data_IF_732786915839
#
_entry.id   IF_732786915839
#
_cell.length_a   1.000
_cell.length_b   1.000
_cell.length_c   1.000
_cell.angle_alpha   90.00
_cell.angle_beta   90.00
_cell.angle_gamma   90.00
#
_symmetry.space_group_name_H-M   'P 1'
#
loop_
_entity.id
_entity.type
_entity.pdbx_description
1 polymer ?
#
# COMPACT_ATOMS: atom_id res chain seq x y z
N UNK A 1 5.99 31.90 6.26
CA UNK A 1 6.23 30.30 6.87
C UNK A 1 5.23 29.87 7.24
N UNK A 2 3.96 30.35 6.88
CA UNK A 2 2.32 29.66 7.08
C UNK A 2 1.91 28.83 6.01
N UNK A 3 2.48 28.24 4.96
CA UNK A 3 1.77 27.92 4.01
C UNK A 3 1.78 26.13 4.17
N UNK A 4 3.23 25.42 5.06
CA UNK A 4 3.20 24.33 5.18
C UNK A 4 2.06 23.38 5.86
N UNK A 5 1.09 23.89 6.84
CA UNK A 5 0.23 22.94 7.74
C UNK A 5 -0.71 22.64 6.46
N UNK A 6 -1.46 23.33 5.41
CA UNK A 6 -1.93 22.92 4.53
C UNK A 6 -1.63 21.75 3.50
N UNK A 7 -0.38 22.16 2.89
CA UNK A 7 0.27 21.46 1.71
C UNK A 7 0.17 19.66 2.76
N UNK A 8 0.74 19.23 4.33
CA UNK A 8 0.86 18.36 4.39
C UNK A 8 -0.95 17.53 5.13
N UNK A 9 -1.70 18.66 5.37
CA UNK A 9 -3.43 18.14 5.93
C UNK A 9 -3.93 18.01 4.45
N UNK A 10 -3.41 18.60 3.05
CA UNK A 10 -4.64 18.04 2.07
C UNK A 10 -4.36 16.92 1.67
N UNK A 11 -2.99 16.12 1.57
CA UNK A 11 -3.00 14.78 1.15
C UNK A 11 -3.62 14.00 1.76
N UNK A 12 -3.25 13.85 3.22
CA UNK A 12 -4.05 13.03 4.15
C UNK A 12 -5.13 13.69 4.01
N UNK A 13 -6.16 14.16 4.04
CA UNK A 13 -7.63 14.22 3.72
C UNK A 13 -8.24 13.98 2.79
N UNK A 14 -7.30 13.87 1.36
CA UNK A 14 -7.73 13.85 0.09
C UNK A 14 -7.13 12.48 -0.07
N UNK A 15 -6.12 11.81 0.01
CA UNK A 15 -6.01 10.42 -0.63
C UNK A 15 -6.86 9.42 -0.37
N UNK A 16 -7.68 8.96 0.90
CA UNK A 16 -8.49 8.29 1.39
C UNK A 16 -9.79 8.42 0.10
N UNK A 17 -9.99 9.36 -0.34
CA UNK A 17 -10.90 9.70 -1.42
C UNK A 17 -10.75 9.91 -2.48
N UNK A 18 -9.78 9.62 -3.09
CA UNK A 18 -8.94 9.47 -4.01
C UNK A 18 -9.13 8.44 -4.72
N UNK A 19 -8.16 7.35 -3.57
CA UNK A 19 -7.83 5.59 -3.74
C UNK A 19 -9.16 5.27 -3.42
N UNK A 20 -10.30 5.69 -2.82
CA UNK A 20 -11.87 5.15 -3.27
C UNK A 20 -12.39 5.56 -4.54
N UNK A 21 -12.01 6.74 -5.32
CA UNK A 21 -12.73 7.10 -6.82
C UNK A 21 -12.12 5.92 -7.65
N UNK A 22 -10.82 5.53 -7.36
CA UNK A 22 -9.82 4.57 -8.20
C UNK A 22 -10.57 3.04 -7.95
N UNK A 23 -10.75 2.45 -6.71
CA UNK A 23 -11.32 1.76 -6.66
C UNK A 23 -12.93 1.47 -7.21
N UNK A 24 -13.81 2.01 -7.08
CA UNK A 24 -15.06 2.22 -7.43
C UNK A 24 -15.15 2.88 -9.04
N UNK A 25 -14.13 3.33 -9.65
CA UNK A 25 -13.93 3.61 -11.09
C UNK A 25 -13.49 1.86 -11.72
N UNK A 26 -12.28 1.07 -10.88
CA UNK A 26 -12.14 -0.16 -11.48
C UNK A 26 -13.24 -1.13 -11.22
N UNK A 27 -14.28 -1.06 -10.49
CA UNK A 27 -15.37 -1.89 -10.70
C UNK A 27 -16.67 -1.73 -11.20
N UNK A 28 -16.32 -0.17 -11.59
CA UNK A 28 -17.26 0.45 -12.43
C UNK A 28 -18.67 0.89 -11.61
N UNK A 29 -18.58 1.69 -10.48
CA UNK A 29 -19.65 1.81 -9.43
C UNK A 29 -19.49 3.10 -9.71
N UNK A 30 -20.47 3.88 -8.72
CA UNK A 30 -20.26 5.59 -8.83
C UNK A 30 -19.79 5.88 -8.08
N UNK A 31 -19.03 7.03 -7.41
CA UNK A 31 -18.41 7.56 -6.63
C UNK A 31 -19.04 7.93 -5.64
N UNK A 32 -18.60 7.91 -4.33
CA UNK A 32 -18.86 8.32 -2.97
C UNK A 32 -18.39 9.31 -2.17
N UNK A 33 -19.42 10.38 -1.51
CA UNK A 33 -18.90 10.98 -1.09
C UNK A 33 -18.48 10.66 0.51
N UNK A 34 -17.39 11.59 0.97
CA UNK A 34 -17.00 10.98 2.03
C UNK A 34 -17.93 11.90 3.20
N UNK A 35 -18.54 11.46 4.48
CA UNK A 35 -19.51 11.93 5.35
C UNK A 35 -18.34 12.50 6.31
N UNK A 36 -18.84 13.54 6.79
CA UNK A 36 -18.61 14.63 8.20
C UNK A 36 -18.77 13.57 9.76
N UNK A 37 -19.42 13.03 9.81
CA UNK A 37 -19.83 12.25 10.86
C UNK A 37 -19.01 10.69 11.34
N UNK A 38 -18.23 10.39 10.46
CA UNK A 38 -17.49 9.10 9.95
C UNK A 38 -16.03 9.08 10.63
N UNK A 39 -15.31 8.51 11.66
CA UNK A 39 -14.01 8.75 11.32
C UNK A 39 -13.30 8.14 10.16
N UNK A 40 -11.81 8.65 10.27
CA UNK A 40 -11.61 8.36 9.09
C UNK A 40 -11.12 7.46 8.44
N UNK A 41 -11.18 6.14 9.36
CA UNK A 41 -10.92 4.90 8.52
C UNK A 41 -12.34 4.36 8.44
N UNK A 42 -13.58 4.87 9.27
CA UNK A 42 -15.02 4.39 9.35
C UNK A 42 -15.49 5.28 7.48
N UNK A 43 -14.91 6.41 7.16
CA UNK A 43 -15.25 7.16 6.17
C UNK A 43 -14.69 6.24 4.82
N UNK A 44 -13.32 6.07 4.90
CA UNK A 44 -12.81 5.30 3.87
C UNK A 44 -13.20 3.52 3.48
N UNK A 45 -13.96 3.09 4.47
CA UNK A 45 -14.66 2.07 4.25
C UNK A 45 -15.68 2.22 3.79
N UNK A 46 -16.51 3.30 4.26
CA UNK A 46 -18.24 3.64 3.63
C UNK A 46 -17.50 3.82 1.66
N UNK A 47 -16.55 4.81 1.48
CA UNK A 47 -16.49 5.37 0.12
C UNK A 47 -16.23 4.01 -0.76
N UNK A 48 -15.17 3.28 -0.11
CA UNK A 48 -14.96 1.74 -0.99
C UNK A 48 -16.07 1.20 -1.21
N UNK A 49 -17.03 0.82 -0.35
CA UNK A 49 -17.93 -0.64 -0.60
C UNK A 49 -19.17 0.16 -0.40
N UNK A 50 -19.93 0.84 0.25
CA UNK A 50 -21.31 1.41 -0.29
C UNK A 50 -21.79 1.57 -1.60
N UNK A 51 -22.96 1.24 -1.26
CA UNK A 51 -23.74 1.66 -3.13
C UNK A 51 -24.96 2.03 -2.74
N UNK A 52 -25.13 2.73 -4.05
CA UNK A 52 -26.70 3.76 -4.14
C UNK A 52 -27.73 2.75 -3.54
N UNK A 53 -27.72 1.48 -3.75
CA UNK A 53 -29.31 0.23 -3.58
C UNK A 53 -29.11 0.09 -2.09
N UNK A 54 -28.42 0.25 -1.51
CA UNK A 54 -28.64 -0.35 -0.19
C UNK A 54 -28.21 0.84 0.87
N UNK A 55 -27.96 0.89 2.44
CA UNK A 55 -27.35 1.62 3.81
C UNK A 55 -26.44 0.60 3.80
N UNK A 56 -25.02 1.29 3.50
CA UNK A 56 -23.96 0.41 3.96
C UNK A 56 -24.01 0.95 5.51
N UNK A 57 -23.68 -0.21 6.25
CA UNK A 57 -23.33 0.08 7.50
C UNK A 57 -21.88 -0.61 8.11
N UNK A 58 -21.06 -0.29 8.30
CA UNK A 58 -20.16 0.38 9.02
C UNK A 58 -19.40 -1.16 9.94
N UNK A 59 -18.99 -2.09 9.96
CA UNK A 59 -18.12 -2.58 11.20
C UNK A 59 -17.42 -2.35 11.73
N UNK A 60 -17.32 -2.46 12.82
CA UNK A 60 -16.72 -1.82 14.01
C UNK A 60 -15.20 -2.72 14.00
N UNK A 61 -15.63 -4.03 13.71
CA UNK A 61 -14.49 -5.06 13.75
C UNK A 61 -13.57 -4.35 12.52
N UNK A 62 -14.23 -4.38 11.81
CA UNK A 62 -13.22 -3.99 10.05
C UNK A 62 -12.64 -2.50 10.15
N UNK A 63 -13.25 -1.82 10.88
CA UNK A 63 -12.73 -0.77 11.08
C UNK A 63 -10.97 -0.71 12.01
N UNK A 64 -11.77 -1.36 13.26
CA UNK A 64 -10.54 -1.05 13.91
C UNK A 64 -9.18 -1.92 13.25
N UNK A 65 -9.45 -2.85 12.46
CA UNK A 65 -8.59 -3.44 11.66
C UNK A 65 -7.81 -2.67 10.98
N UNK A 66 -8.25 -2.18 9.87
CA UNK A 66 -8.48 -1.07 8.83
C UNK A 66 -7.30 0.32 9.59
N UNK A 67 -7.54 0.51 10.83
CA UNK A 67 -7.12 1.89 11.62
C UNK A 67 -5.45 1.16 11.73
N UNK A 68 -5.29 0.05 12.78
CA UNK A 68 -4.03 -0.61 12.76
C UNK A 68 -3.46 -0.64 11.41
N UNK A 69 -4.15 -1.22 10.89
CA UNK A 69 -2.93 -1.36 9.31
C UNK A 69 -2.95 0.12 8.74
N UNK A 70 -3.33 1.11 8.40
CA UNK A 70 -3.38 2.75 8.26
C UNK A 70 -1.96 2.81 9.44
N UNK A 71 -1.68 2.45 10.80
CA UNK A 71 -1.17 2.98 11.93
C UNK A 71 0.72 1.99 11.45
N UNK A 72 0.52 1.02 11.48
CA UNK A 72 1.37 0.36 11.05
C UNK A 72 2.41 0.40 9.78
N UNK A 73 1.47 1.38 8.72
CA UNK A 73 2.04 1.89 7.37
C UNK A 73 2.74 3.44 7.32
N UNK A 74 2.15 4.05 8.63
CA UNK A 74 2.15 5.04 8.78
C UNK A 74 3.91 6.02 8.45
N UNK A 75 4.85 5.21 9.00
CA UNK A 75 6.11 5.64 8.37
C UNK A 75 6.93 4.01 8.36
N UNK A 76 8.38 3.82 7.65
CA UNK A 76 9.05 3.23 8.09
C UNK A 76 10.47 3.60 7.58
N UNK A 77 10.91 4.89 8.37
CA UNK A 77 11.59 5.52 8.22
C UNK A 77 12.80 5.76 6.86
N UNK A 78 14.08 6.02 6.41
CA UNK A 78 14.55 6.25 5.40
C UNK A 78 14.18 5.25 4.16
N UNK A 79 12.94 4.21 3.86
CA UNK A 79 12.94 3.56 2.96
C UNK A 79 12.51 3.94 1.44
N UNK A 80 13.12 3.10 0.44
CA UNK A 80 13.18 3.56 -0.69
C UNK A 80 12.31 5.17 -1.01
N UNK A 81 10.74 4.67 -1.03
CA UNK A 81 9.75 5.73 -1.77
C UNK A 81 10.20 7.10 -0.39
N UNK A 82 10.39 7.05 0.55
CA UNK A 82 10.64 7.78 1.39
C UNK A 82 11.56 8.82 1.35
N UNK A 83 12.91 8.29 0.85
CA UNK A 83 14.05 8.76 0.03
C UNK A 83 14.01 9.26 -1.29
N UNK A 84 13.24 8.55 -2.24
CA UNK A 84 12.82 9.56 -2.89
C UNK A 84 11.58 10.79 -2.63
N UNK A 85 10.60 10.95 -1.90
CA UNK A 85 10.22 11.86 -1.32
C UNK A 85 10.96 13.34 -0.78
N UNK A 86 11.86 12.92 0.16
CA UNK A 86 13.10 13.81 0.57
C UNK A 86 14.45 14.36 -0.77
N UNK A 87 14.16 13.45 -1.44
CA UNK A 87 15.12 14.08 -2.91
C UNK A 87 14.51 14.89 -3.96
N UNK A 88 13.02 14.66 -3.97
CA UNK A 88 12.38 15.22 -4.67
C UNK A 88 12.32 16.67 -4.09
N UNK A 89 11.83 16.70 -2.64
CA UNK A 89 11.41 18.06 -1.88
C UNK A 89 12.75 18.49 -1.95
N UNK A 90 13.85 18.37 -1.53
CA UNK A 90 15.32 19.07 -2.00
C UNK A 90 15.78 19.92 -2.67
N UNK A 91 14.94 19.90 -4.03
CA UNK A 91 14.68 20.58 -5.35
C UNK A 91 13.75 22.12 -4.98
N UNK A 92 13.01 21.91 -4.01
CA UNK A 92 11.88 22.94 -3.46
C UNK A 92 10.61 21.99 -4.43
N UNK A 93 10.50 21.08 -5.20
CA UNK A 93 9.42 20.80 -5.69
C UNK A 93 8.33 20.80 -4.90
N UNK A 94 7.02 21.45 -5.55
CA UNK A 94 6.03 20.92 -5.27
C UNK A 94 5.36 19.53 -3.93
N UNK A 95 4.92 20.03 -2.95
CA UNK A 95 4.80 18.84 -1.65
C UNK A 95 3.87 17.71 -2.71
N UNK A 96 3.00 18.47 -3.57
CA UNK A 96 2.03 17.24 -4.34
C UNK A 96 2.65 15.87 -5.43
N UNK A 97 3.59 16.93 -5.91
CA UNK A 97 4.80 16.42 -6.98
C UNK A 97 5.61 15.63 -6.30
N UNK A 98 5.91 15.90 -4.77
CA UNK A 98 6.32 14.75 -3.92
C UNK A 98 6.57 13.75 -3.69
N UNK A 99 4.82 13.68 -3.16
CA UNK A 99 4.06 12.82 -2.54
C UNK A 99 4.10 11.52 -3.97
N UNK A 100 3.97 12.03 -5.25
CA UNK A 100 3.01 11.13 -6.44
C UNK A 100 4.45 10.88 -6.65
N UNK A 101 6.03 11.17 -6.62
CA UNK A 101 7.19 10.46 -6.63
C UNK A 101 7.42 10.10 -5.78
N UNK A 102 7.30 9.93 -4.80
CA UNK A 102 6.88 8.87 -3.35
C UNK A 102 5.97 7.38 -4.03
N UNK A 103 4.53 7.69 -4.24
CA UNK A 103 3.97 6.92 -4.70
C UNK A 103 4.30 5.81 -5.73
N UNK A 104 4.97 6.73 -6.77
CA UNK A 104 5.56 6.02 -7.99
C UNK A 104 6.38 4.94 -7.22
N UNK A 105 7.41 5.22 -6.79
CA UNK A 105 8.71 4.20 -5.99
C UNK A 105 7.69 3.25 -4.78
N UNK A 106 7.11 3.33 -4.32
CA UNK A 106 6.20 2.58 -3.54
C UNK A 106 5.16 1.59 -4.60
N UNK A 107 4.80 1.95 -6.28
CA UNK A 107 4.14 0.88 -6.70
C UNK A 107 5.03 -0.28 -7.45
N UNK A 108 6.70 0.32 -7.20
CA UNK A 108 7.80 -0.96 -7.80
C UNK A 108 7.32 -2.52 -6.73
N UNK A 109 7.46 -3.29 -7.65
CA UNK A 109 6.78 -5.12 -6.85
C UNK A 109 7.88 -5.41 -5.87
N UNK A 110 9.23 -4.68 -5.84
CA UNK A 110 10.12 -4.84 -4.99
C UNK A 110 9.71 -4.12 -3.94
N UNK A 111 9.33 -2.97 -3.82
CA UNK A 111 9.21 -2.25 -2.62
C UNK A 111 7.74 -2.34 -1.75
N UNK A 112 6.30 -2.12 -2.50
CA UNK A 112 4.98 -2.16 -2.33
C UNK A 112 4.50 -3.11 -2.49
N UNK A 113 5.07 -3.99 -3.26
CA UNK A 113 3.88 -5.68 -4.11
C UNK A 113 4.19 -6.74 -3.21
N UNK A 114 4.80 -6.74 -2.19
CA UNK A 114 5.27 -7.80 -0.79
C UNK A 114 3.89 -7.97 -0.68
N UNK A 115 2.76 -7.64 -0.38
CA UNK A 115 1.62 -7.62 0.21
C UNK A 115 0.68 -8.45 -0.90
N UNK A 116 0.84 -8.08 -2.34
CA UNK A 116 0.23 -9.20 -3.27
C UNK A 116 1.51 -10.50 -3.22
N UNK A 117 2.16 -9.98 -3.69
CA UNK A 117 3.59 -11.23 -3.67
C UNK A 117 2.77 -12.22 -2.88
N UNK A 118 2.58 -12.09 -1.46
CA UNK A 118 2.55 -12.63 -0.52
C UNK A 118 1.29 -13.60 -0.76
N UNK A 119 0.15 -12.66 -0.75
CA UNK A 119 -1.12 -13.70 -1.47
C UNK A 119 -1.42 -14.21 -2.74
N UNK A 120 -0.48 -13.96 -3.67
CA UNK A 120 -0.14 -14.84 -4.54
C UNK A 120 0.22 -16.15 -4.37
N UNK A 121 1.30 -16.28 -3.45
CA UNK A 121 2.44 -17.00 -3.13
C UNK A 121 1.36 -17.79 -2.21
N UNK A 122 0.42 -17.46 -1.69
CA UNK A 122 -0.55 -18.11 -0.49
C UNK A 122 -2.14 -19.14 -1.31
N UNK A 123 -2.29 -18.38 -2.63
CA UNK A 123 -3.11 -19.11 -3.25
C UNK A 123 -2.69 -20.02 -4.40
N UNK A 124 -1.50 -19.44 -4.75
CA UNK A 124 -0.47 -21.01 -4.98
C UNK A 124 -0.38 -22.14 -4.15
N UNK A 125 -0.25 -22.07 -3.28
CA UNK A 125 -0.17 -23.36 -2.05
C UNK A 125 -1.33 -23.85 -1.87
N UNK A 126 -1.86 -23.06 -1.86
CA UNK A 126 -3.67 -23.64 -2.12
C UNK A 126 -3.98 -24.22 -0.75
N UNK A 127 -4.89 -25.57 -0.27
CA UNK A 127 -5.59 -26.08 1.14
C UNK A 127 -4.54 -26.39 1.53
N UNK A 128 -5.00 -26.49 3.45
CA UNK A 128 -4.17 -27.19 4.06
C UNK A 128 -3.22 -29.26 3.48
N UNK A 129 -4.16 -29.56 2.49
CA UNK A 129 -3.63 -30.80 2.37
C UNK A 129 -1.98 -30.66 1.50
N UNK A 130 -1.88 -29.58 0.35
CA UNK A 130 -0.70 -29.28 -0.35
C UNK A 130 0.76 -28.59 0.41
N UNK A 131 0.13 -27.98 2.03
CA UNK A 131 1.02 -27.20 2.88
C UNK A 131 2.42 -28.01 3.20
N UNK A 132 2.76 -29.06 2.56
CA UNK A 132 3.92 -29.77 3.51
C UNK A 132 4.53 -29.63 1.83
N UNK A 133 3.93 -29.96 0.52
CA UNK A 133 4.88 -30.54 -0.34
C UNK A 133 4.85 -28.93 -0.94
N UNK A 134 4.41 -27.66 -1.01
CA UNK A 134 4.38 -26.31 -1.18
C UNK A 134 5.35 -25.79 -0.90
N UNK A 135 5.95 -25.83 0.92
CA UNK A 135 6.56 -25.26 1.78
C UNK A 135 8.31 -25.90 1.43
N UNK A 136 8.20 -27.19 0.93
CA UNK A 136 9.49 -27.94 0.54
C UNK A 136 9.43 -27.00 -1.13
N UNK A 137 8.72 -27.04 -2.18
CA UNK A 137 9.10 -26.27 -3.27
C UNK A 137 9.27 -24.80 -3.47
N UNK A 138 8.65 -23.77 -2.26
CA UNK A 138 9.18 -22.50 -2.00
C UNK A 138 10.71 -22.41 -1.29
N UNK A 139 10.94 -23.73 -0.62
CA UNK A 139 12.53 -23.43 -0.22
C UNK A 139 13.78 -23.74 -1.20
N UNK A 140 13.39 -24.80 -2.57
CA UNK A 140 14.22 -24.55 -3.40
C UNK A 140 14.01 -23.45 -4.76
N UNK A 141 12.88 -23.10 -5.27
CA UNK A 141 12.63 -22.23 -6.29
C UNK A 141 12.39 -20.72 -6.00
N UNK A 142 12.20 -20.52 -4.71
CA UNK A 142 12.28 -18.90 -3.99
C UNK A 142 13.26 -18.58 -3.80
N UNK A 143 14.12 -18.73 -2.63
CA UNK A 143 15.41 -18.84 -2.60
C UNK A 143 16.63 -18.55 -3.82
N UNK A 144 16.02 -19.11 -4.87
CA UNK A 144 16.83 -18.34 -6.36
C UNK A 144 16.37 -17.56 -6.99
N UNK A 145 15.19 -16.87 -6.91
CA UNK A 145 14.63 -15.98 -7.48
C UNK A 145 14.48 -14.77 -6.56
N UNK A 146 14.40 -14.99 -5.55
CA UNK A 146 13.99 -13.51 -4.68
C UNK A 146 15.53 -13.05 -4.41
N UNK A 147 16.52 -13.59 -4.35
CA UNK A 147 17.50 -13.66 -4.76
C UNK A 147 18.31 -12.79 -5.54
N UNK A 148 17.54 -12.79 -6.52
CA UNK A 148 18.06 -12.08 -8.37
C UNK A 148 17.07 -11.28 -8.35
N UNK A 149 15.53 -11.39 -7.85
CA UNK A 149 14.85 -9.97 -8.34
C UNK A 149 14.85 -9.01 -6.96
N UNK A 150 15.37 -8.91 -5.96
CA UNK A 150 14.93 -7.81 -5.12
C UNK A 150 16.08 -7.06 -4.66
N UNK A 151 17.39 -7.92 -5.03
CA UNK A 151 18.37 -7.06 -5.48
C UNK A 151 19.65 -7.40 -6.64
N UNK A 152 19.62 -7.19 -7.28
CA UNK A 152 20.19 -7.28 -8.27
C UNK A 152 21.64 -6.95 -8.55
N UNK A 153 22.29 -6.01 -7.35
CA UNK A 153 23.91 -6.22 -6.88
C UNK A 153 24.16 -7.09 -5.81
N UNK A 154 23.35 -7.92 -5.59
CA UNK A 154 23.87 -8.61 -3.90
C UNK A 154 24.23 -10.19 -4.91
N UNK A 155 23.58 -10.18 -6.35
CA UNK A 155 24.64 -11.21 -7.02
C UNK A 155 26.27 -11.55 -7.56
N UNK A 156 26.94 -10.03 -6.80
CA UNK A 156 28.22 -10.16 -6.94
C UNK A 156 28.97 -10.75 -6.22
N UNK A 157 29.68 -11.89 -6.31
CA UNK A 157 30.48 -12.65 -5.32
C UNK A 157 31.75 -11.85 -4.57
N UNK A 158 30.92 -11.37 -3.76
CA UNK A 158 31.84 -10.53 -2.80
C UNK A 158 31.97 -11.35 -1.05
N UNK A 159 30.74 -12.37 -0.98
CA UNK A 159 31.33 -12.79 0.43
C UNK A 159 31.80 -14.54 0.46
N UNK A 160 32.95 -14.99 -0.20
CA UNK A 160 33.57 -16.49 -0.32
C UNK A 160 35.16 -15.69 0.25
N UNK A 161 34.75 -15.18 1.46
CA UNK A 161 36.39 -15.79 1.98
C UNK A 161 36.18 -16.49 3.74
#
# INVERSE_FOLDING_TARGET
>A
MQALPHAVVLPVAKLPTLVAMAYKYSVGQPFVYPQNNLSYSANFMHMMFSNPCEEYKVNDVLVRALDRILILHADHEQNASTSTVRLAGSSGANPFACIAAGIACLWGPAHGGANEAALNMLEEIGSVVGRRDGVKRLRHDTLREVRVRVCPSAAAPVWRR
#
